data_IF_615604619531
#
_entry.id   IF_615604619531
#
_cell.length_a   1.000
_cell.length_b   1.000
_cell.length_c   1.000
_cell.angle_alpha   90.00
_cell.angle_beta   90.00
_cell.angle_gamma   90.00
#
_symmetry.space_group_name_H-M   'P 1'
#
loop_
_entity.id
_entity.type
_entity.pdbx_description
1 polymer ?
#
# COMPACT_ATOMS: atom_id res chain seq x y z
N UNK A 1 51.41 26.66 9.44
CA UNK A 1 50.52 26.22 9.03
C UNK A 1 49.33 26.00 10.08
N UNK A 2 48.27 26.39 9.70
CA UNK A 2 47.21 26.96 10.80
C UNK A 2 46.15 25.61 10.92
N UNK A 3 46.01 25.51 12.04
CA UNK A 3 45.12 24.29 12.97
C UNK A 3 43.22 24.50 12.59
N UNK A 4 43.62 25.88 11.86
CA UNK A 4 41.94 26.06 11.26
C UNK A 4 41.53 25.36 10.15
N UNK A 5 42.76 24.77 9.36
CA UNK A 5 42.52 24.16 8.31
C UNK A 5 42.09 22.38 8.09
N UNK A 6 42.88 21.59 9.63
CA UNK A 6 42.43 20.30 9.77
C UNK A 6 40.81 20.30 10.30
N UNK A 7 40.59 21.27 11.13
CA UNK A 7 39.27 21.26 11.78
C UNK A 7 37.73 21.46 10.70
N UNK A 8 38.23 22.01 9.85
CA UNK A 8 36.81 21.96 8.33
C UNK A 8 37.19 21.08 7.70
N UNK A 9 37.93 20.26 7.59
CA UNK A 9 38.40 18.73 7.11
C UNK A 9 37.06 18.11 7.87
N UNK A 10 37.59 17.47 8.96
CA UNK A 10 36.40 17.22 9.96
C UNK A 10 34.64 17.30 9.94
N UNK A 11 34.55 18.59 9.52
CA UNK A 11 32.99 19.09 9.43
C UNK A 11 32.75 18.64 8.07
N UNK A 12 33.84 18.24 7.03
CA UNK A 12 33.09 18.29 5.97
C UNK A 12 32.47 16.58 5.66
N UNK A 13 33.41 16.26 6.38
CA UNK A 13 33.02 14.22 6.55
C UNK A 13 32.33 14.11 7.78
N UNK A 14 31.83 14.52 8.57
CA UNK A 14 30.68 14.91 10.11
C UNK A 14 29.22 14.91 8.80
N UNK A 15 29.22 15.61 7.91
CA UNK A 15 27.75 15.28 7.22
C UNK A 15 27.34 14.74 6.09
N UNK A 16 28.49 13.63 6.13
CA UNK A 16 27.94 12.69 5.48
C UNK A 16 26.80 11.62 6.24
N UNK A 17 25.34 11.68 6.11
CA UNK A 17 24.59 11.19 6.81
C UNK A 17 24.99 9.89 5.67
N UNK A 18 24.84 9.45 7.21
CA UNK A 18 25.07 7.98 6.76
C UNK A 18 24.11 7.12 5.91
N UNK A 19 24.20 6.16 5.42
CA UNK A 19 23.55 5.19 3.75
C UNK A 19 22.57 4.71 5.11
N UNK A 20 22.82 4.20 5.82
CA UNK A 20 21.38 4.20 6.87
C UNK A 20 20.28 5.10 7.43
N UNK A 21 20.34 6.29 6.99
CA UNK A 21 19.94 7.64 7.04
C UNK A 21 19.13 8.08 5.39
N UNK A 22 19.99 7.53 4.67
CA UNK A 22 19.53 7.58 3.23
C UNK A 22 18.47 6.54 3.21
N UNK A 23 18.85 5.19 3.50
CA UNK A 23 17.44 4.22 3.61
C UNK A 23 15.98 4.51 4.18
N UNK A 24 16.26 5.39 4.57
CA UNK A 24 14.75 5.96 5.19
C UNK A 24 14.32 6.89 4.42
N UNK A 25 15.30 7.68 3.78
CA UNK A 25 14.74 8.45 2.05
C UNK A 25 14.22 7.61 1.05
N UNK A 26 14.68 6.50 0.74
CA UNK A 26 14.55 5.35 -0.63
C UNK A 26 13.20 4.39 0.14
N UNK A 27 12.09 5.19 0.05
CA UNK A 27 10.85 4.74 0.57
C UNK A 27 10.62 4.37 -0.84
N UNK A 28 9.83 3.24 -1.25
CA UNK A 28 9.44 2.61 -2.32
C UNK A 28 10.53 2.62 -3.19
N UNK A 29 11.57 2.28 -2.91
CA UNK A 29 13.18 2.43 -3.89
C UNK A 29 13.56 3.64 -4.54
N UNK A 30 12.61 4.67 -4.11
CA UNK A 30 12.28 5.81 -5.28
C UNK A 30 11.79 5.53 -6.48
N UNK A 31 11.15 4.79 -6.68
CA UNK A 31 10.49 4.06 -8.01
C UNK A 31 9.37 5.18 -8.15
N UNK A 32 9.27 5.60 -9.07
CA UNK A 32 8.11 6.26 -10.00
C UNK A 32 7.56 5.84 -10.55
N UNK A 33 5.86 5.68 -9.70
CA UNK A 33 4.62 4.35 -10.37
C UNK A 33 4.51 5.29 -11.54
N UNK A 34 3.66 4.59 -12.53
CA UNK A 34 2.75 5.41 -13.32
C UNK A 34 1.37 5.07 -12.58
N UNK A 35 0.88 6.55 -11.55
CA UNK A 35 0.11 6.66 -11.13
C UNK A 35 -0.61 7.46 -11.06
N UNK A 36 -2.04 7.98 -11.12
CA UNK A 36 -3.22 8.59 -11.63
C UNK A 36 -4.10 8.31 -10.44
N UNK A 37 -4.30 9.54 -9.18
CA UNK A 37 -5.66 9.49 -8.48
C UNK A 37 -6.52 9.09 -9.30
N UNK A 38 -6.89 9.67 -9.93
CA UNK A 38 -8.76 9.92 -10.94
C UNK A 38 -8.81 8.48 -11.31
N UNK A 39 -7.55 7.80 -12.01
CA UNK A 39 -7.66 6.60 -12.80
C UNK A 39 -8.20 5.59 -11.91
N UNK A 40 -7.48 5.50 -10.34
CA UNK A 40 -7.30 4.47 -9.51
C UNK A 40 -8.55 4.44 -8.47
N UNK A 41 -9.47 5.42 -8.55
CA UNK A 41 -10.78 5.65 -7.95
C UNK A 41 -11.98 4.66 -8.20
N UNK A 42 -12.60 4.31 -7.43
CA UNK A 42 -13.59 2.94 -7.10
C UNK A 42 -13.41 1.75 -7.29
N UNK A 43 -13.85 0.76 -7.80
CA UNK A 43 -13.50 -0.77 -7.13
C UNK A 43 -13.07 -1.57 -8.07
N UNK A 44 -12.37 -1.92 -7.35
CA UNK A 44 -11.06 -3.46 -7.85
C UNK A 44 -11.06 -4.76 -7.10
N UNK A 45 -11.25 -5.48 -8.27
CA UNK A 45 -11.26 -7.29 -7.69
C UNK A 45 -9.63 -7.62 -7.67
N UNK A 46 -9.51 -8.19 -6.13
CA UNK A 46 -7.90 -9.06 -6.33
C UNK A 46 -8.25 -10.45 -6.92
N UNK A 47 -7.47 -10.54 -8.34
CA UNK A 47 -7.27 -11.72 -8.70
C UNK A 47 -5.77 -12.34 -8.61
N UNK A 48 -4.84 -11.55 -8.31
CA UNK A 48 -3.63 -12.72 -7.84
C UNK A 48 -3.36 -11.65 -6.67
N UNK A 49 -1.97 -13.11 -5.97
CA UNK A 49 -0.91 -12.16 -5.32
C UNK A 49 0.39 -12.34 -5.84
N UNK A 50 1.39 -12.09 -5.61
CA UNK A 50 2.90 -12.84 -5.25
C UNK A 50 3.27 -12.76 -3.95
N UNK A 51 3.41 -13.84 -3.77
CA UNK A 51 4.44 -14.40 -2.63
C UNK A 51 5.31 -13.79 -2.58
N UNK A 52 6.20 -13.85 -1.20
CA UNK A 52 7.22 -13.45 -0.41
C UNK A 52 7.67 -14.83 0.01
N UNK A 53 9.55 -14.33 0.43
CA UNK A 53 10.05 -15.69 0.67
C UNK A 53 9.00 -15.96 2.11
N UNK A 54 9.25 -16.81 2.91
CA UNK A 54 8.66 -17.20 4.42
C UNK A 54 6.88 -17.16 4.16
N UNK A 55 6.62 -16.58 2.65
CA UNK A 55 4.69 -16.68 2.80
C UNK A 55 4.50 -18.05 2.82
N UNK A 56 3.14 -18.56 3.42
CA UNK A 56 2.88 -19.58 4.49
C UNK A 56 2.62 -20.35 3.04
N UNK A 57 2.56 -21.69 2.69
CA UNK A 57 2.09 -22.36 1.86
C UNK A 57 0.11 -22.60 2.19
N UNK A 58 0.08 -21.64 1.79
CA UNK A 58 -2.07 -21.63 1.98
C UNK A 58 -1.94 -22.07 0.62
N UNK A 59 -3.10 -23.08 1.08
CA UNK A 59 -3.29 -23.72 -0.48
C UNK A 59 -4.98 -22.84 -1.84
N UNK A 60 -5.36 -21.63 -0.54
CA UNK A 60 -6.22 -20.94 -1.09
C UNK A 60 -5.98 -19.51 -0.82
N UNK A 61 -6.13 -18.50 -1.82
CA UNK A 61 -5.95 -17.16 -1.82
C UNK A 61 -7.31 -16.42 -2.04
N UNK A 62 -7.85 -15.97 -1.13
CA UNK A 62 -9.69 -15.40 -1.55
C UNK A 62 -9.73 -14.33 -2.04
N UNK A 63 -10.25 -14.51 -3.26
CA UNK A 63 -10.75 -12.91 -4.28
C UNK A 63 -11.94 -12.29 -3.73
N UNK A 64 -11.15 -11.06 -3.22
CA UNK A 64 -12.39 -9.70 -2.72
C UNK A 64 -12.13 -8.76 -3.59
N UNK A 65 -12.92 -7.97 -3.07
CA UNK A 65 -13.09 -6.42 -3.51
C UNK A 65 -12.74 -5.52 -2.64
N UNK A 66 -12.28 -4.76 -3.59
CA UNK A 66 -11.43 -3.58 -2.63
C UNK A 66 -12.09 -2.11 -3.37
N UNK A 67 -12.59 -1.38 -2.46
CA UNK A 67 -12.96 0.21 -3.42
C UNK A 67 -12.13 1.03 -2.43
N UNK A 68 -11.74 2.13 -3.57
CA UNK A 68 -10.58 3.15 -3.30
C UNK A 68 -10.80 4.30 -3.36
N UNK A 69 -11.13 5.63 -2.06
CA UNK A 69 -11.69 6.64 -2.22
C UNK A 69 -10.44 7.30 -1.75
N UNK A 70 -10.46 8.57 -2.39
CA UNK A 70 -9.68 9.67 -1.54
C UNK A 70 -10.89 10.20 -0.34
N UNK A 71 -9.99 10.85 0.48
CA UNK A 71 -9.98 10.67 1.89
C UNK A 71 -9.46 12.34 2.43
N UNK A 72 -10.38 13.58 3.13
CA UNK A 72 -9.47 14.73 3.02
C UNK A 72 -8.98 14.73 4.24
N UNK A 73 -8.02 15.47 4.57
CA UNK A 73 -7.36 15.51 5.90
C UNK A 73 -8.27 15.88 7.48
N UNK A 74 -9.39 17.02 7.16
CA UNK A 74 -10.49 16.83 8.16
C UNK A 74 -10.98 16.05 8.36
N UNK A 75 -11.84 15.56 7.33
CA UNK A 75 -12.79 14.19 7.51
C UNK A 75 -11.78 13.04 8.41
N UNK A 76 -10.57 12.52 7.77
CA UNK A 76 -9.87 11.79 7.93
C UNK A 76 -9.43 12.02 9.70
N UNK A 77 -9.15 13.33 10.18
CA UNK A 77 -8.90 13.70 11.76
C UNK A 77 -10.29 13.56 12.64
N UNK A 78 -11.53 13.98 11.96
CA UNK A 78 -12.50 13.86 12.67
C UNK A 78 -13.07 12.42 12.85
N UNK A 79 -12.84 11.35 11.81
CA UNK A 79 -13.27 10.16 11.70
C UNK A 79 -11.91 9.31 12.97
N UNK A 80 -11.15 10.00 13.25
CA UNK A 80 -10.18 9.42 14.06
C UNK A 80 -10.34 10.34 15.77
N UNK A 81 -10.51 11.92 15.60
CA UNK A 81 -11.28 11.83 17.06
C UNK A 81 -12.41 11.47 17.58
N UNK A 82 -13.32 10.74 16.31
CA UNK A 82 -14.74 10.46 16.91
C UNK A 82 -14.91 8.84 17.57
N UNK A 83 -13.65 8.06 16.89
CA UNK A 83 -13.72 6.62 17.08
C UNK A 83 -12.46 6.25 17.67
N UNK A 84 -11.72 7.54 18.48
CA UNK A 84 -10.76 7.36 19.84
C UNK A 84 -11.02 8.30 20.68
N UNK A 85 -11.22 7.90 21.62
CA UNK A 85 -11.50 8.85 23.33
C UNK A 85 -10.23 10.11 23.10
N UNK A 86 -8.73 9.86 22.66
CA UNK A 86 -8.13 10.63 23.10
C UNK A 86 -6.33 9.75 22.24
N UNK A 87 -6.69 10.59 20.86
CA UNK A 87 -6.03 10.09 19.74
C UNK A 87 -4.87 10.74 19.93
N UNK A 88 -3.14 10.35 20.03
CA UNK A 88 -1.92 10.82 19.82
C UNK A 88 -2.17 12.09 19.18
N UNK A 89 -1.22 13.31 19.40
CA UNK A 89 -0.78 14.39 18.30
C UNK A 89 0.14 13.75 17.69
N UNK A 90 0.85 12.95 17.97
CA UNK A 90 1.55 12.53 16.33
C UNK A 90 0.89 12.08 15.58
N UNK A 91 -0.45 10.84 16.05
CA UNK A 91 -1.05 10.35 15.10
C UNK A 91 -1.32 11.52 13.82
N UNK A 92 -2.16 12.32 14.57
CA UNK A 92 -3.08 13.64 14.07
C UNK A 92 -1.99 14.81 13.09
N UNK A 93 -0.70 14.72 13.42
CA UNK A 93 0.45 15.81 13.20
C UNK A 93 0.95 14.64 11.74
N UNK A 94 0.48 13.83 11.82
CA UNK A 94 0.95 12.25 10.13
C UNK A 94 -0.15 12.34 9.31
N UNK A 95 -1.38 12.76 9.65
CA UNK A 95 -2.43 13.16 8.64
C UNK A 95 -1.89 14.38 8.23
N UNK A 96 -1.55 14.66 6.84
CA UNK A 96 -1.18 15.59 6.02
C UNK A 96 -1.01 15.30 4.73
N UNK A 97 -1.33 15.76 3.64
CA UNK A 97 -1.07 15.63 1.88
C UNK A 97 -2.10 14.77 1.94
N UNK A 98 -2.19 13.93 0.35
CA UNK A 98 -3.33 12.94 0.13
C UNK A 98 -2.86 11.73 0.51
N UNK A 99 -4.42 11.81 1.03
CA UNK A 99 -4.81 10.42 1.68
C UNK A 99 -5.85 9.55 0.78
N UNK A 100 -5.66 8.04 0.99
CA UNK A 100 -6.58 7.41 0.03
C UNK A 100 -7.04 6.59 1.12
N UNK A 101 -8.23 5.79 1.11
CA UNK A 101 -9.07 4.84 1.88
C UNK A 101 -9.15 3.88 1.00
N UNK A 102 -8.43 2.34 1.48
CA UNK A 102 -8.89 1.44 0.45
C UNK A 102 -9.85 0.22 1.78
N UNK A 103 -11.39 0.51 1.19
CA UNK A 103 -11.87 -0.63 1.91
C UNK A 103 -11.70 -1.63 1.36
N UNK A 104 -11.77 -2.96 1.99
CA UNK A 104 -11.43 -4.46 1.54
C UNK A 104 -12.34 -5.48 1.75
N UNK A 105 -13.65 -5.90 1.56
CA UNK A 105 -14.65 -6.29 1.73
C UNK A 105 -14.42 -7.73 1.70
N UNK A 106 -14.12 -8.57 2.47
CA UNK A 106 -13.65 -9.75 3.11
C UNK A 106 -14.66 -10.60 4.00
N UNK A 107 -14.70 -11.63 4.40
CA UNK A 107 -15.52 -11.94 5.09
C UNK A 107 -15.44 -10.95 7.07
N UNK A 108 -14.38 -10.34 6.72
CA UNK A 108 -14.20 -9.27 8.06
C UNK A 108 -13.77 -7.87 7.91
N UNK A 109 -14.80 -7.30 6.75
CA UNK A 109 -14.36 -6.12 6.27
C UNK A 109 -13.25 -5.15 7.02
N UNK A 110 -12.47 -4.45 6.58
CA UNK A 110 -11.62 -3.42 7.37
C UNK A 110 -11.27 -1.94 6.14
N UNK A 111 -10.97 -1.18 6.73
CA UNK A 111 -10.47 -0.13 5.90
C UNK A 111 -9.21 0.16 6.31
N UNK A 112 -8.24 0.58 5.53
CA UNK A 112 -6.83 0.97 5.62
C UNK A 112 -6.78 2.22 5.06
N UNK A 113 -6.19 3.06 5.97
CA UNK A 113 -6.00 4.71 5.04
C UNK A 113 -4.43 4.70 5.30
N UNK A 114 -4.03 5.19 3.91
CA UNK A 114 -2.67 5.74 3.63
C UNK A 114 -2.48 7.17 3.23
N UNK A 115 -1.37 7.41 3.54
CA UNK A 115 -1.06 8.82 3.26
C UNK A 115 -0.40 8.79 2.15
N UNK A 116 0.20 9.74 1.18
CA UNK A 116 0.74 9.88 -0.01
C UNK A 116 2.31 10.04 0.63
N UNK A 117 3.99 9.32 -0.14
CA UNK A 117 4.86 9.94 0.56
C UNK A 117 5.19 11.44 -0.57
N UNK A 118 5.79 12.27 -0.22
CA UNK A 118 5.94 13.49 -0.95
C UNK A 118 7.12 13.15 -2.15
N UNK A 119 7.28 13.58 -2.94
CA UNK A 119 8.51 13.81 -4.00
C UNK A 119 8.08 11.71 -4.65
N UNK A 120 7.38 10.65 -4.22
CA UNK A 120 7.12 9.79 -5.05
C UNK A 120 6.24 9.21 -5.24
N UNK A 121 5.68 9.38 -6.78
CA UNK A 121 4.52 9.13 -7.18
C UNK A 121 3.73 7.29 -7.13
N UNK A 122 2.99 7.70 -6.82
CA UNK A 122 1.96 6.71 -6.20
C UNK A 122 2.67 5.53 -5.10
N UNK A 123 3.69 6.39 -4.33
CA UNK A 123 3.77 5.78 -3.15
C UNK A 123 3.00 6.58 -1.62
N UNK A 124 2.79 5.24 -1.26
CA UNK A 124 2.11 5.79 -0.02
C UNK A 124 2.53 5.08 1.28
N UNK A 125 2.30 5.38 2.55
CA UNK A 125 2.81 4.96 3.99
C UNK A 125 1.10 4.47 4.59
N UNK A 126 0.94 3.72 5.13
CA UNK A 126 -0.03 3.34 5.74
C UNK A 126 -0.33 4.03 7.03
N UNK A 127 -1.37 4.44 7.44
CA UNK A 127 -1.46 5.42 8.70
C UNK A 127 -2.05 4.72 9.59
N UNK A 128 -3.37 3.61 9.49
CA UNK A 128 -4.04 2.98 10.37
C UNK A 128 -5.03 2.27 9.69
N UNK A 129 -5.38 0.44 10.20
CA UNK A 129 -6.37 0.22 9.88
C UNK A 129 -7.32 -0.13 10.69
N UNK A 130 -9.07 -0.02 10.66
CA UNK A 130 -10.04 -0.35 11.38
C UNK A 130 -10.10 -1.66 10.62
N UNK A 131 -10.55 -2.86 11.23
CA UNK A 131 -11.65 -3.78 11.24
C UNK A 131 -13.18 -2.67 11.76
N UNK A 132 -14.44 -3.56 11.14
CA UNK A 132 -15.38 -2.94 11.47
C UNK A 132 -15.99 -3.01 12.15
N UNK A 133 -15.23 -4.06 13.55
CA UNK A 133 -15.65 -4.40 14.76
C UNK A 133 -14.31 -4.45 15.67
N UNK A 134 -13.73 -3.48 15.62
CA UNK A 134 -12.68 -3.95 16.51
C UNK A 134 -12.03 -2.34 16.71
N UNK A 135 -11.91 -1.19 17.89
CA UNK A 135 -11.44 0.13 17.97
C UNK A 135 -9.92 0.04 18.54
N UNK A 136 -9.24 -1.44 18.50
CA UNK A 136 -7.88 -1.32 18.57
C UNK A 136 -6.80 -0.55 17.94
N UNK A 137 -6.32 0.40 18.09
CA UNK A 137 -5.27 1.13 17.63
C UNK A 137 -3.54 0.10 17.39
N UNK A 138 -3.76 -0.65 17.72
CA UNK A 138 -2.53 -1.84 18.46
C UNK A 138 -2.35 -2.14 17.22
N UNK A 139 -2.61 -2.24 16.22
CA UNK A 139 -1.92 -2.68 14.61
C UNK A 139 -1.36 -1.67 13.52
N UNK A 140 -1.78 -0.50 13.39
CA UNK A 140 -1.75 0.69 13.05
C UNK A 140 -0.23 1.32 13.11
N UNK A 141 0.06 1.45 14.21
CA UNK A 141 1.22 2.37 14.70
C UNK A 141 2.67 1.59 13.99
N UNK A 142 2.54 0.19 14.25
CA UNK A 142 3.52 -0.92 13.81
C UNK A 142 3.48 -0.72 12.29
N UNK A 143 2.83 -0.31 11.82
CA UNK A 143 2.86 -0.84 9.81
C UNK A 143 3.17 0.29 8.99
N UNK A 144 4.71 0.89 9.60
CA UNK A 144 5.42 1.68 8.41
C UNK A 144 6.17 1.16 7.62
N UNK A 145 5.45 0.01 7.03
CA UNK A 145 5.50 -0.49 5.42
C UNK A 145 4.94 0.58 4.76
N UNK A 146 5.82 1.23 3.88
CA UNK A 146 4.98 1.92 2.50
C UNK A 146 4.42 0.54 1.53
N UNK A 147 3.62 1.33 0.89
CA UNK A 147 3.35 0.48 -0.58
C UNK A 147 3.08 1.23 -1.39
N UNK A 148 3.49 0.76 -2.70
CA UNK A 148 3.11 1.27 -4.10
C UNK A 148 1.76 1.13 -5.02
N UNK A 149 1.57 1.75 -5.20
CA UNK A 149 -0.01 1.83 -6.51
C UNK A 149 0.32 1.74 -7.50
N UNK A 150 0.60 0.96 -8.65
CA UNK A 150 1.05 1.25 -10.22
C UNK A 150 0.14 0.66 -11.16
N UNK A 151 -0.45 1.78 -11.68
CA UNK A 151 -1.21 1.19 -13.01
C UNK A 151 -0.03 0.51 -14.42
N UNK A 152 -0.94 -0.71 -14.57
CA UNK A 152 -0.28 -1.48 -15.96
C UNK A 152 -1.03 -1.31 -16.60
N UNK A 153 -0.90 -0.66 -17.97
CA UNK A 153 -1.71 -0.80 -18.99
C UNK A 153 -1.87 -2.32 -19.88
N UNK A 154 -3.21 -2.77 -19.78
CA UNK A 154 -3.82 -3.59 -20.81
C UNK A 154 -4.06 -3.48 -22.01
N UNK A 155 -3.62 -4.17 -23.00
CA UNK A 155 -4.70 -4.83 -24.08
C UNK A 155 -5.31 -5.22 -24.33
N UNK A 156 -5.68 -5.49 -23.31
CA UNK A 156 -7.17 -6.08 -22.94
C UNK A 156 -8.76 -5.44 -22.67
N UNK A 157 -9.35 -6.30 -23.46
CA UNK A 157 -10.75 -5.21 -23.29
C UNK A 157 -11.00 -4.65 -21.90
N UNK A 158 -10.98 -5.81 -20.75
CA UNK A 158 -10.97 -5.18 -19.08
C UNK A 158 -10.04 -4.25 -18.77
N UNK A 159 -9.60 -3.60 -19.73
CA UNK A 159 -8.50 -2.19 -19.05
C UNK A 159 -7.47 -2.23 -18.10
N UNK A 160 -6.96 -1.45 -17.49
CA UNK A 160 -5.60 -1.78 -16.96
C UNK A 160 -5.59 -2.78 -15.64
N UNK A 161 -4.09 -2.98 -15.08
CA UNK A 161 -4.32 -3.98 -13.89
C UNK A 161 -3.77 -2.28 -12.92
N UNK A 162 -4.35 -2.59 -11.26
CA UNK A 162 -3.55 -2.14 -10.60
C UNK A 162 -2.68 -3.16 -9.65
N UNK A 163 -1.76 -2.85 -9.72
CA UNK A 163 -0.64 -3.90 -9.21
C UNK A 163 -0.23 -2.78 -7.82
N UNK A 164 -0.28 -3.19 -6.35
CA UNK A 164 0.03 -2.90 -4.96
C UNK A 164 1.06 -3.85 -4.44
N UNK A 165 2.36 -2.78 -5.24
CA UNK A 165 3.87 -3.26 -4.23
C UNK A 165 3.61 -3.27 -2.72
N UNK A 166 4.17 -4.02 -2.48
CA UNK A 166 4.08 -4.08 -0.78
C UNK A 166 5.67 -4.14 -0.55
N UNK A 167 6.58 -2.92 0.34
CA UNK A 167 7.96 -2.83 0.43
C UNK A 167 8.01 -3.63 2.32
N UNK A 168 7.28 -4.32 2.82
CA UNK A 168 7.82 -5.19 4.50
C UNK A 168 7.28 -5.90 4.74
N UNK A 169 6.72 -7.00 4.07
CA UNK A 169 6.17 -8.33 4.02
C UNK A 169 5.93 -9.60 3.12
N UNK A 170 5.46 -10.49 3.82
CA UNK A 170 5.28 -12.16 3.17
C UNK A 170 4.73 -12.18 1.86
N UNK A 171 4.03 -10.58 1.39
CA UNK A 171 3.88 -10.81 0.04
C UNK A 171 4.30 -8.96 -1.04
N UNK A 172 4.56 -10.04 -1.89
CA UNK A 172 5.59 -8.82 -2.37
C UNK A 172 4.65 -7.86 -3.54
N UNK A 173 3.57 -8.25 -4.08
CA UNK A 173 2.48 -7.54 -4.21
C UNK A 173 1.25 -8.32 -4.52
N UNK A 174 0.26 -7.25 -4.56
CA UNK A 174 -1.25 -7.74 -4.90
C UNK A 174 -1.58 -7.18 -6.53
N UNK A 175 -2.45 -7.89 -6.81
CA UNK A 175 -2.83 -7.27 -8.47
C UNK A 175 -4.72 -7.20 -8.43
N UNK A 176 -4.71 -6.43 -9.23
CA UNK A 176 -6.31 -6.05 -8.84
C UNK A 176 -6.33 -5.85 -10.27
N UNK A 177 -7.79 -5.88 -10.86
CA UNK A 177 -8.42 -5.70 -11.78
C UNK A 177 -10.41 -5.45 -11.42
N UNK A 178 -10.25 -4.14 -12.32
CA UNK A 178 -12.08 -3.85 -12.69
C UNK A 178 -12.83 -5.04 -13.03
N UNK A 179 -12.25 -5.89 -13.30
CA UNK A 179 -13.52 -7.14 -13.14
C UNK A 179 -13.12 -8.63 -12.63
N UNK A 180 -13.60 -9.39 -12.40
CA UNK A 180 -13.06 -10.58 -11.68
C UNK A 180 -12.64 -11.52 -12.63
N UNK A 181 -11.68 -12.24 -12.14
CA UNK A 181 -10.88 -13.31 -12.69
C UNK A 181 -9.35 -12.78 -13.72
N UNK A 182 -8.83 -13.64 -13.82
CA UNK A 182 -7.67 -13.33 -14.81
C UNK A 182 -7.25 -14.86 -15.44
N UNK A 183 -6.42 -14.70 -16.31
CA UNK A 183 -5.49 -15.95 -16.90
C UNK A 183 -4.25 -15.47 -16.17
N UNK A 184 -3.24 -17.57 -16.12
CA UNK A 184 -1.81 -16.90 -16.23
C UNK A 184 -1.51 -16.59 -16.63
N UNK A 185 -1.48 -16.37 -17.65
CA UNK A 185 -0.81 -15.68 -19.44
C UNK A 185 -0.78 -14.39 -19.18
N UNK A 186 -1.61 -13.73 -18.98
CA UNK A 186 -1.95 -12.66 -18.89
C UNK A 186 -1.27 -11.79 -17.25
N UNK A 187 -0.56 -12.70 -16.53
CA UNK A 187 0.09 -12.23 -15.30
C UNK A 187 1.66 -12.04 -15.79
N UNK A 188 1.56 -12.74 -16.63
CA UNK A 188 3.29 -12.55 -17.05
C UNK A 188 3.95 -11.50 -16.90
N UNK A 189 3.67 -10.37 -17.97
CA UNK A 189 4.05 -9.00 -17.80
C UNK A 189 4.24 -8.50 -16.70
N UNK A 190 2.83 -8.76 -15.64
CA UNK A 190 3.19 -8.28 -14.30
C UNK A 190 4.60 -8.75 -13.64
N UNK A 191 4.35 -10.25 -13.68
CA UNK A 191 5.79 -10.34 -13.10
C UNK A 191 7.00 -9.73 -13.57
N UNK A 192 7.17 -10.13 -14.81
CA UNK A 192 8.42 -9.40 -15.65
C UNK A 192 8.84 -8.12 -14.87
N UNK A 193 7.58 -7.30 -14.91
CA UNK A 193 8.32 -6.15 -14.44
C UNK A 193 8.42 -5.97 -12.81
N UNK A 194 8.01 -7.06 -12.48
CA UNK A 194 7.96 -7.05 -10.76
C UNK A 194 9.70 -7.63 -10.45
N UNK A 195 9.85 -8.40 -11.80
CA UNK A 195 11.11 -9.63 -11.34
C UNK A 195 12.14 -8.23 -12.09
N UNK A 196 11.85 -6.96 -12.93
CA UNK A 196 13.38 -6.26 -13.14
C UNK A 196 13.39 -5.34 -11.77
N UNK A 197 11.93 -4.87 -11.48
CA UNK A 197 12.11 -3.53 -10.39
C UNK A 197 12.91 -4.25 -9.14
N UNK A 198 12.40 -5.81 -8.61
CA UNK A 198 12.85 -6.36 -7.27
C UNK A 198 13.80 -7.53 -7.32
N UNK A 199 14.17 -7.77 -8.58
CA UNK A 199 14.76 -8.77 -8.68
C UNK A 199 13.62 -10.46 -8.33
N UNK A 200 14.51 -11.51 -8.49
CA UNK A 200 13.72 -12.73 -8.82
C UNK A 200 12.50 -12.55 -8.00
N UNK A 201 11.11 -13.02 -8.40
CA UNK A 201 9.75 -12.76 -7.68
C UNK A 201 9.18 -14.28 -8.28
N UNK A 202 8.30 -14.71 -7.72
CA UNK A 202 7.99 -15.91 -7.72
C UNK A 202 6.53 -15.48 -8.60
N UNK A 203 6.24 -16.77 -8.96
CA UNK A 203 5.01 -16.45 -10.35
C UNK A 203 3.90 -16.03 -9.75
N UNK A 204 2.95 -15.01 -9.75
CA UNK A 204 1.35 -14.62 -9.54
C UNK A 204 0.72 -15.82 -9.45
N UNK A 205 0.25 -16.24 -7.87
CA UNK A 205 -1.09 -16.97 -7.61
C UNK A 205 -2.46 -16.32 -7.90
N UNK A 206 -2.80 -17.22 -8.68
CA UNK A 206 -4.54 -16.82 -9.11
C UNK A 206 -5.21 -16.67 -7.54
N UNK A 207 -6.27 -15.97 -7.62
CA UNK A 207 -7.09 -15.89 -5.84
C UNK A 207 -8.27 -17.07 -6.11
N UNK A 208 -8.47 -17.63 -5.40
CA UNK A 208 -10.15 -18.39 -5.72
C UNK A 208 -11.31 -17.95 -4.83
N UNK A 209 -12.20 -17.74 -6.09
CA UNK A 209 -13.63 -17.12 -5.62
C UNK A 209 -13.77 -17.63 -4.36
N UNK A 210 -13.89 -16.52 -3.39
CA UNK A 210 -14.38 -17.01 -1.81
C UNK A 210 -15.34 -18.15 -2.18
N UNK A 211 -15.48 -19.08 -1.28
CA UNK A 211 -16.68 -20.19 -1.05
C UNK A 211 -17.91 -20.15 -0.57
N UNK A 212 -18.43 -18.66 -0.06
CA UNK A 212 -19.18 -18.14 0.45
C UNK A 212 -19.35 -16.48 -0.36
N UNK A 213 -20.79 -16.47 -0.81
CA UNK A 213 -20.67 -15.12 -1.22
C UNK A 213 -21.19 -13.88 0.05
N UNK A 214 -20.30 -13.14 0.02
CA UNK A 214 -19.84 -12.09 1.71
C UNK A 214 -21.08 -11.14 0.94
N UNK A 215 -22.22 -11.47 1.48
CA UNK A 215 -23.30 -10.09 1.41
C UNK A 215 -22.77 -8.90 2.18
N UNK A 216 -22.88 -7.87 1.82
CA UNK A 216 -22.12 -6.51 2.40
C UNK A 216 -23.46 -6.03 3.76
N UNK A 217 -23.13 -6.38 4.50
CA UNK A 217 -23.78 -6.13 5.59
C UNK A 217 -24.82 -4.29 5.51
N UNK A 218 -25.84 -4.45 5.32
CA UNK A 218 -26.63 -3.48 5.18
C UNK A 218 -26.58 -2.32 5.65
N UNK A 219 -26.52 -1.16 4.85
CA UNK A 219 -26.41 0.27 5.25
C UNK A 219 -27.10 0.77 6.15
N UNK A 220 -27.26 0.64 7.16
CA UNK A 220 -28.11 1.40 8.50
C UNK A 220 -27.51 3.53 8.30
N UNK A 221 -28.51 3.82 7.46
CA UNK A 221 -29.03 5.21 7.41
C UNK A 221 -29.15 5.45 8.76
N UNK A 222 -28.65 5.83 10.02
CA UNK A 222 -29.15 6.72 11.06
C UNK A 222 -28.91 8.12 10.86
#
# INVERSE_FOLDING_TARGET
MTPFFVLLYIIYFASSVTQGEKDKLHQCNGYQANYNITDVLGTWFVVALVPDRGFPRLRQISCYKMDISETDEAGLRWLVSRKFESPSQELIDRIKGTIIRQRYHSEKPFDIWSKSIPGINGCFKQLFSLETNNSRIADAEALGTGMQLHLMESNDEFGPYLVQILWGRLISAVIYRRTEGVSSERLVPIHDFLTNLRGYQKMPRICDPPSKEVVPPPTTLE
#
